data_IF_409048716253
#
_entry.id   IF_409048716253
#
_cell.length_a   1.000
_cell.length_b   1.000
_cell.length_c   1.000
_cell.angle_alpha   90.00
_cell.angle_beta   90.00
_cell.angle_gamma   90.00
#
_symmetry.space_group_name_H-M   'P 1'
#
loop_
_entity.id
_entity.type
_entity.pdbx_description
1 polymer ?
#
# COMPACT_ATOMS: atom_id res chain seq x y z
N UNK A 1 16.01 -0.17 -10.94
CA UNK A 1 15.43 1.22 -10.59
C UNK A 1 16.42 1.73 -9.10
N UNK A 2 16.52 2.70 -8.84
CA UNK A 2 17.60 2.78 -7.57
C UNK A 2 16.70 3.20 -6.64
N UNK A 3 17.40 2.60 -5.91
CA UNK A 3 16.96 2.50 -4.02
C UNK A 3 16.22 4.13 -3.32
N UNK A 4 15.35 4.61 -3.29
CA UNK A 4 15.21 5.92 -2.61
C UNK A 4 16.36 6.27 -1.31
N UNK A 5 16.39 7.36 -1.30
CA UNK A 5 16.70 7.66 0.50
C UNK A 5 15.54 7.30 1.32
N UNK A 6 14.76 7.41 1.28
CA UNK A 6 13.86 7.25 2.50
C UNK A 6 13.57 5.64 2.68
N UNK A 7 13.67 4.93 1.57
CA UNK A 7 13.13 3.47 1.65
C UNK A 7 14.32 2.65 2.21
N UNK A 8 15.62 3.14 1.86
CA UNK A 8 17.02 3.02 2.25
C UNK A 8 17.01 2.92 4.18
N UNK A 9 16.96 4.56 4.38
CA UNK A 9 16.72 5.01 5.58
C UNK A 9 15.86 3.69 6.41
N UNK A 10 14.11 3.32 5.88
CA UNK A 10 13.43 2.36 6.56
C UNK A 10 13.60 1.71 6.61
N UNK A 11 14.88 0.75 6.41
CA UNK A 11 15.90 -0.24 6.04
C UNK A 11 16.12 -0.24 7.58
N UNK A 12 16.90 0.17 7.80
CA UNK A 12 17.76 0.53 8.85
C UNK A 12 16.80 0.31 9.93
N UNK A 13 15.35 0.45 10.13
CA UNK A 13 14.44 -0.03 11.14
C UNK A 13 14.19 -1.50 11.26
N UNK A 14 14.14 -2.31 10.14
CA UNK A 14 13.46 -3.07 9.74
C UNK A 14 12.07 -3.49 8.67
N UNK A 15 11.71 -2.10 7.92
CA UNK A 15 10.73 -1.62 7.12
C UNK A 15 11.24 -2.19 6.17
N UNK A 16 10.83 -3.12 5.10
CA UNK A 16 11.08 -3.49 3.53
C UNK A 16 9.66 -3.12 2.77
N UNK A 17 8.92 -3.16 3.06
CA UNK A 17 6.94 -3.06 2.23
C UNK A 17 6.46 -2.16 2.79
N UNK A 18 5.13 -2.27 1.64
CA UNK A 18 4.21 -1.29 2.10
C UNK A 18 3.67 -2.47 3.25
N UNK A 19 3.58 -3.53 3.49
CA UNK A 19 2.78 -4.20 4.73
C UNK A 19 3.52 -3.88 5.84
N UNK A 20 4.71 -4.00 5.82
CA UNK A 20 5.44 -3.48 7.23
C UNK A 20 5.56 -2.43 7.88
N UNK A 21 5.21 -1.41 6.31
CA UNK A 21 4.45 0.43 6.97
C UNK A 21 3.68 0.24 7.37
N UNK A 22 2.55 -0.30 6.74
CA UNK A 22 0.97 0.32 7.34
C UNK A 22 0.93 -0.73 8.55
N UNK A 23 1.32 -2.12 8.43
CA UNK A 23 1.07 -3.13 9.38
C UNK A 23 -0.43 -3.25 9.87
N UNK A 24 -1.20 -3.15 10.58
CA UNK A 24 -2.77 -3.12 10.65
C UNK A 24 -3.75 -2.61 9.83
N UNK A 25 -2.53 -1.32 9.52
CA UNK A 25 -4.07 -0.20 8.83
C UNK A 25 -4.57 -0.20 7.48
N UNK A 26 -5.06 0.05 6.97
CA UNK A 26 -6.08 0.05 5.40
C UNK A 26 -5.05 0.75 4.64
N UNK A 27 -4.81 0.01 3.48
CA UNK A 27 -3.71 0.71 2.79
C UNK A 27 -4.10 0.34 1.39
N UNK A 28 -3.78 0.98 0.05
CA UNK A 28 -3.77 0.37 -1.32
C UNK A 28 -2.22 0.39 -2.24
N UNK A 29 -2.04 -1.17 -2.41
CA UNK A 29 -1.29 -1.23 -3.49
C UNK A 29 -1.30 -2.08 -4.85
N UNK A 30 0.17 -1.61 -5.65
CA UNK A 30 -0.21 -2.36 -6.81
C UNK A 30 -0.06 -3.59 -6.71
N UNK A 31 -0.41 -4.21 -7.47
CA UNK A 31 -0.49 -6.00 -8.11
C UNK A 31 -0.03 -6.19 -9.34
N UNK A 32 1.03 -5.97 -9.66
CA UNK A 32 1.32 -6.12 -11.03
C UNK A 32 1.22 -7.41 -10.99
N UNK A 33 0.50 -7.64 -13.08
CA UNK A 33 0.11 -9.06 -13.69
C UNK A 33 1.39 -10.03 -12.92
N UNK A 34 0.96 -11.18 -12.35
CA UNK A 34 2.25 -12.35 -12.15
C UNK A 34 2.66 -12.53 -13.72
N UNK A 35 4.09 -12.51 -13.18
CA UNK A 35 4.27 -13.23 -14.02
C UNK A 35 4.66 -14.91 -13.80
N UNK A 36 4.04 -15.46 -14.76
CA UNK A 36 3.70 -16.68 -14.09
C UNK A 36 2.23 -17.78 -14.66
N UNK A 37 1.99 -18.77 -14.83
CA UNK A 37 0.89 -19.45 -14.97
C UNK A 37 -0.72 -18.95 -14.71
N UNK A 38 -0.60 -18.02 -13.91
CA UNK A 38 -1.70 -17.05 -12.99
C UNK A 38 -2.33 -16.00 -13.74
N UNK A 39 -3.13 -16.02 -14.78
CA UNK A 39 -4.10 -15.13 -15.46
C UNK A 39 -4.34 -14.10 -14.75
N UNK A 40 -3.66 -13.86 -13.76
CA UNK A 40 -4.28 -12.55 -13.11
C UNK A 40 -4.30 -11.33 -13.38
N UNK A 41 -5.04 -10.43 -13.91
CA UNK A 41 -5.05 -9.48 -14.47
C UNK A 41 -3.69 -8.20 -13.44
N UNK A 42 -3.46 -7.13 -13.73
CA UNK A 42 -3.06 -6.20 -12.78
C UNK A 42 -4.13 -5.59 -12.32
N UNK A 43 -3.63 -5.64 -10.66
CA UNK A 43 -4.91 -4.60 -10.40
C UNK A 43 -4.30 -3.41 -9.45
N UNK A 44 -5.24 -2.74 -8.72
CA UNK A 44 -4.89 -2.14 -7.53
C UNK A 44 -5.47 -2.54 -6.51
N UNK A 45 -5.11 -3.64 -5.22
CA UNK A 45 -5.78 -4.15 -3.92
C UNK A 45 -5.79 -3.16 -2.77
N UNK A 46 -6.90 -2.64 -2.51
CA UNK A 46 -7.44 -2.54 -1.22
C UNK A 46 -7.10 -3.67 0.00
N UNK A 47 -6.56 -3.14 1.30
CA UNK A 47 -6.08 -4.31 1.79
C UNK A 47 -6.29 -3.54 3.54
N UNK A 48 -7.18 -4.47 4.05
CA UNK A 48 -6.68 -4.43 5.67
C UNK A 48 -6.12 -5.74 6.58
N UNK A 49 -4.93 -5.86 7.09
CA UNK A 49 -4.77 -6.85 7.65
C UNK A 49 -5.73 -7.43 8.57
N UNK A 50 -6.36 -9.15 8.33
CA UNK A 50 -6.68 -9.61 9.69
C UNK A 50 -8.02 -9.12 9.58
N UNK A 51 -8.61 -8.63 8.18
CA UNK A 51 -10.16 -8.23 8.18
C UNK A 51 -10.22 -8.81 6.65
N UNK A 52 -11.56 -9.05 6.69
CA UNK A 52 -11.92 -9.88 5.72
C UNK A 52 -12.56 -8.67 4.61
N UNK A 53 -12.15 -8.04 4.02
CA UNK A 53 -13.12 -7.55 2.83
C UNK A 53 -13.77 -7.59 1.52
N UNK A 54 -15.11 -8.34 2.16
CA UNK A 54 -16.00 -8.76 1.68
C UNK A 54 -15.77 -9.42 0.41
N UNK A 55 -14.79 -10.14 -0.31
CA UNK A 55 -14.68 -11.13 -1.13
C UNK A 55 -13.91 -12.60 -1.00
N UNK A 56 -13.97 -13.53 -2.05
CA UNK A 56 -13.82 -14.87 -2.39
C UNK A 56 -12.68 -15.08 -1.38
N UNK A 57 -12.86 -16.42 -0.66
CA UNK A 57 -11.47 -17.26 0.04
C UNK A 57 -10.37 -16.75 -0.75
N UNK A 58 -9.49 -16.34 -1.72
CA UNK A 58 -8.58 -16.56 -2.29
C UNK A 58 -7.94 -14.91 -2.36
N UNK A 59 -8.98 -13.92 -1.70
CA UNK A 59 -8.35 -12.98 -1.63
C UNK A 59 -7.75 -12.69 -0.83
N UNK A 60 -7.34 -12.85 0.19
CA UNK A 60 -6.17 -12.90 1.43
C UNK A 60 -6.94 -11.68 2.09
N UNK A 61 -8.03 -11.03 2.59
CA UNK A 61 -8.04 -9.86 3.45
C UNK A 61 -7.99 -8.89 2.06
N UNK A 62 -7.70 -8.90 0.65
CA UNK A 62 -7.83 -7.85 -0.64
C UNK A 62 -9.38 -7.84 -0.78
N UNK A 63 -9.39 -6.38 -1.22
CA UNK A 63 -10.14 -6.33 -2.15
C UNK A 63 -9.74 -5.52 -3.50
N UNK A 64 -9.24 -6.22 -4.96
CA UNK A 64 -9.06 -5.99 -6.19
C UNK A 64 -9.99 -5.02 -6.84
N UNK A 65 -9.04 -4.23 -7.59
CA UNK A 65 -9.54 -3.40 -8.71
C UNK A 65 -8.53 -3.59 -10.09
N UNK A 66 -9.11 -4.83 -10.89
CA UNK A 66 -8.37 -5.12 -12.08
C UNK A 66 -8.34 -3.54 -12.89
N UNK A 67 -7.43 -3.43 -13.75
CA UNK A 67 -7.47 -2.70 -14.74
C UNK A 67 -6.62 -3.65 -16.03
N UNK A 68 -6.49 -2.82 -17.45
CA UNK A 68 -6.13 -3.38 -18.69
C UNK A 68 -5.54 -2.16 -19.19
N UNK A 69 -3.67 -2.89 -19.71
CA UNK A 69 -3.69 -1.22 -20.01
C UNK A 69 -3.23 -0.06 -19.07
N UNK A 70 -2.20 1.16 -19.63
CA UNK A 70 -1.55 2.01 -19.04
C UNK A 70 -2.59 2.90 -18.47
N UNK A 71 -3.67 3.43 -19.59
CA UNK A 71 -4.39 4.15 -19.44
C UNK A 71 -6.04 4.12 -18.17
N UNK A 72 -6.01 2.73 -17.99
CA UNK A 72 -6.98 2.19 -16.71
C UNK A 72 -5.85 2.24 -15.77
N UNK A 73 -4.87 2.69 -15.01
CA UNK A 73 -3.90 2.33 -14.10
C UNK A 73 -4.51 3.50 -12.85
N UNK A 74 -4.89 4.74 -13.32
CA UNK A 74 -5.13 5.80 -12.38
C UNK A 74 -6.75 6.00 -12.15
N UNK A 75 -7.34 5.55 -13.46
CA UNK A 75 -8.92 5.69 -13.75
C UNK A 75 -9.02 4.21 -11.97
N UNK A 76 -8.40 3.25 -12.21
CA UNK A 76 -8.51 2.19 -11.43
C UNK A 76 -7.69 2.67 -9.72
N UNK A 77 -6.95 3.26 -9.60
CA UNK A 77 -6.68 4.41 -8.46
C UNK A 77 -7.74 4.62 -8.30
N UNK A 78 -8.34 5.87 -9.04
CA UNK A 78 -9.20 6.52 -8.40
C UNK A 78 -10.86 5.60 -7.68
N UNK A 79 -11.17 4.88 -8.38
CA UNK A 79 -11.71 3.85 -7.90
C UNK A 79 -11.67 3.00 -6.18
N UNK A 80 -10.45 2.34 -6.24
CA UNK A 80 -9.92 1.79 -5.51
C UNK A 80 -9.77 2.99 -3.61
N UNK A 81 -9.44 4.19 -4.33
CA UNK A 81 -9.57 5.28 -3.07
C UNK A 81 -11.03 5.76 -2.52
N UNK A 82 -11.80 5.85 -3.40
CA UNK A 82 -13.19 6.02 -3.29
C UNK A 82 -13.59 5.15 -2.34
N UNK A 83 -13.56 3.79 -3.19
CA UNK A 83 -13.59 2.58 -2.54
C UNK A 83 -13.32 2.31 -0.50
N UNK A 84 -12.31 2.88 -0.80
CA UNK A 84 -11.47 2.74 0.62
C UNK A 84 -11.73 3.64 1.44
N UNK A 85 -11.83 4.90 0.79
CA UNK A 85 -12.26 6.39 1.59
C UNK A 85 -13.44 5.67 2.23
N UNK A 86 -14.91 5.82 1.77
CA UNK A 86 -15.94 5.35 1.98
C UNK A 86 -15.62 4.10 2.79
N UNK A 87 -15.11 2.78 2.53
CA UNK A 87 -15.07 1.86 3.77
C UNK A 87 -13.95 2.07 5.11
N UNK A 88 -13.38 2.76 5.23
CA UNK A 88 -12.50 3.07 5.83
C UNK A 88 -12.38 4.37 6.75
N UNK A 89 -13.48 5.66 6.19
CA UNK A 89 -13.05 6.64 6.71
C UNK A 89 -12.08 7.64 6.10
N UNK A 90 -11.52 7.44 5.55
CA UNK A 90 -10.02 8.01 4.33
C UNK A 90 -10.73 8.70 3.94
N UNK A 91 -10.24 10.39 4.37
CA UNK A 91 -10.62 11.65 3.50
C UNK A 91 -9.48 12.01 2.79
N UNK A 92 -8.01 11.77 3.07
CA UNK A 92 -6.99 12.22 2.55
C UNK A 92 -5.80 10.98 2.26
N UNK A 93 -5.35 11.02 1.20
CA UNK A 93 -4.51 9.73 0.46
C UNK A 93 -2.97 10.48 0.67
N UNK A 94 -1.91 10.38 1.21
CA UNK A 94 -0.52 10.13 0.82
C UNK A 94 0.38 8.94 0.42
N UNK A 95 1.09 9.04 -0.57
CA UNK A 95 1.73 7.60 -0.95
C UNK A 95 2.73 7.31 -0.17
N UNK A 96 3.19 6.15 0.34
CA UNK A 96 4.40 5.30 0.72
C UNK A 96 5.35 5.69 0.25
N UNK A 97 6.38 5.39 0.67
CA UNK A 97 7.72 5.39 0.47
C UNK A 97 7.95 4.03 -0.55
N UNK A 98 6.87 3.13 -0.38
CA UNK A 98 7.15 2.11 -1.56
C UNK A 98 6.16 1.71 -2.54
N UNK A 99 5.52 2.85 -2.42
CA UNK A 99 4.66 3.16 -3.69
C UNK A 99 3.02 2.86 -3.76
N UNK A 100 2.44 2.25 -2.51
CA UNK A 100 1.41 2.13 -1.95
C UNK A 100 0.58 3.35 -1.46
N UNK A 101 -0.39 3.40 -0.91
CA UNK A 101 -1.86 4.60 -0.73
C UNK A 101 -1.86 4.01 0.63
N UNK A 102 -2.08 5.54 1.68
CA UNK A 102 -3.06 5.12 2.96
C UNK A 102 -3.45 6.69 3.37
N UNK A 103 -4.20 6.60 4.26
CA UNK A 103 -4.12 7.57 5.23
C UNK A 103 -3.34 8.81 5.43
N UNK A 104 -3.60 9.73 4.75
CA UNK A 104 -2.43 11.18 4.97
C UNK A 104 -1.78 11.07 6.65
N UNK A 105 -2.77 11.60 7.33
CA UNK A 105 -1.98 11.46 9.11
C UNK A 105 -1.50 10.32 9.35
N UNK A 106 -1.71 9.53 9.01
CA UNK A 106 -1.29 7.84 9.00
C UNK A 106 0.57 8.50 8.31
N UNK A 107 0.51 8.00 7.43
CA UNK A 107 1.81 8.24 6.64
C UNK A 107 2.64 9.37 7.10
N UNK A 108 1.96 10.51 7.85
CA UNK A 108 3.05 11.81 7.80
C UNK A 108 3.62 11.18 9.02
N UNK A 109 2.71 10.92 10.64
CA UNK A 109 2.91 10.18 11.38
C UNK A 109 3.89 8.90 11.15
N UNK A 110 4.05 8.28 10.84
CA UNK A 110 4.60 7.08 10.70
C UNK A 110 6.43 7.39 10.35
N UNK A 111 5.74 8.07 9.11
CA UNK A 111 7.44 8.72 8.62
C UNK A 111 8.33 9.50 9.80
N UNK A 112 7.38 10.27 10.50
CA UNK A 112 8.41 11.22 11.60
C UNK A 112 8.59 9.94 12.60
N UNK A 113 8.15 9.30 13.04
CA UNK A 113 8.60 8.03 14.01
C UNK A 113 9.43 7.33 13.64
N UNK A 114 9.17 6.63 12.54
CA UNK A 114 10.45 5.60 11.88
C UNK A 114 11.65 6.62 10.85
N UNK A 115 11.45 7.87 11.03
CA UNK A 115 13.04 8.76 11.10
C UNK A 115 13.64 8.59 12.26
N UNK A 116 12.64 8.83 13.00
CA UNK A 116 13.45 9.50 14.80
C UNK A 116 14.09 8.15 15.12
N UNK A 117 13.69 7.12 14.93
CA UNK A 117 14.42 5.97 15.37
C UNK A 117 15.36 5.39 14.56
N UNK A 118 15.13 5.42 13.11
CA UNK A 118 16.53 5.64 12.54
C UNK A 118 17.55 6.28 13.05
N UNK A 119 17.01 7.06 13.75
CA UNK A 119 18.72 8.72 14.23
C UNK A 119 18.97 7.38 15.50
N UNK A 120 17.81 7.05 16.47
CA UNK A 120 18.23 5.99 16.94
C UNK A 120 19.22 4.89 16.86
N UNK A 121 19.19 4.44 16.10
CA UNK A 121 19.87 3.39 15.52
C UNK A 121 21.20 3.83 14.97
N UNK A 122 21.12 4.76 14.61
CA UNK A 122 22.94 4.86 14.26
C UNK A 122 23.61 5.67 15.04
N UNK A 123 23.24 6.31 16.14
CA UNK A 123 24.03 6.94 17.43
C UNK A 123 24.35 5.65 18.71
#
# INVERSE_FOLDING_TARGET
MRESKATRLLRTVRIFNDYDFFGQQPYIYRRPRGIGLDLTVSAWMATRRGVSLDDAWYNYGDRPFTYLGREAVAPALAVAKEWAGKRFGITAWARSPFGGWGYADFVKTRMAELRAKARECSS
#
